data_IF_287058665855
#
_entry.id   IF_287058665855
#
_cell.length_a   1.000
_cell.length_b   1.000
_cell.length_c   1.000
_cell.angle_alpha   90.00
_cell.angle_beta   90.00
_cell.angle_gamma   90.00
#
_symmetry.space_group_name_H-M   'P 1'
#
loop_
_entity.id
_entity.type
_entity.pdbx_description
1 polymer ?
#
# COMPACT_ATOMS: atom_id res chain seq x y z
N UNK A 1 -40.91 1.02 -17.12
CA UNK A 1 -40.47 1.97 -16.15
C UNK A 1 -41.20 1.76 -14.71
N UNK A 2 -42.17 0.96 -14.37
CA UNK A 2 -42.37 0.62 -13.21
C UNK A 2 -41.23 -0.30 -12.42
N UNK A 3 -40.45 -1.03 -13.09
CA UNK A 3 -39.47 -2.08 -12.76
C UNK A 3 -38.54 -1.19 -12.53
N UNK A 4 -37.65 -0.50 -13.03
CA UNK A 4 -36.58 0.18 -12.75
C UNK A 4 -36.50 0.72 -11.43
N UNK A 5 -37.96 1.76 -11.14
CA UNK A 5 -38.30 2.26 -9.61
C UNK A 5 -38.33 1.31 -8.30
N UNK A 6 -38.95 0.13 -8.92
CA UNK A 6 -38.91 -1.12 -7.71
C UNK A 6 -37.36 -1.21 -7.70
N UNK A 7 -36.79 -1.79 -8.59
CA UNK A 7 -35.20 -2.00 -8.51
C UNK A 7 -34.56 -1.19 -7.92
N UNK A 8 -35.02 0.25 -7.78
CA UNK A 8 -34.09 1.53 -6.98
C UNK A 8 -34.64 1.35 -6.03
N UNK A 9 -35.72 1.42 -5.67
CA UNK A 9 -36.55 1.02 -4.08
C UNK A 9 -36.07 0.38 -3.33
N UNK A 10 -35.46 -1.18 -3.91
CA UNK A 10 -35.04 -2.51 -3.16
C UNK A 10 -33.20 -2.32 -3.09
N UNK A 11 -32.76 -1.50 -3.53
CA UNK A 11 -31.52 -1.10 -3.51
C UNK A 11 -31.43 -0.30 -2.01
N UNK A 12 -32.27 0.83 -1.98
CA UNK A 12 -32.51 1.55 -1.51
C UNK A 12 -32.43 1.36 -0.18
N UNK A 13 -33.67 0.66 0.02
CA UNK A 13 -34.40 -0.39 1.53
C UNK A 13 -33.27 -1.10 1.65
N UNK A 14 -32.39 -2.20 1.20
CA UNK A 14 -31.30 -2.74 0.99
C UNK A 14 -29.88 -1.86 1.77
N UNK A 15 -29.41 -0.84 1.53
CA UNK A 15 -28.73 -0.07 1.55
C UNK A 15 -28.96 0.38 3.35
N UNK A 16 -30.77 0.90 3.78
CA UNK A 16 -31.06 1.11 4.38
C UNK A 16 -31.29 0.19 5.92
N UNK A 17 -30.99 -1.25 5.32
CA UNK A 17 -30.62 -2.16 6.33
C UNK A 17 -29.27 -2.66 6.67
N UNK A 18 -27.97 -1.90 6.22
CA UNK A 18 -27.00 -1.82 6.85
C UNK A 18 -27.06 -1.64 8.35
N UNK A 19 -26.69 -2.62 9.24
CA UNK A 19 -27.28 -2.86 10.94
C UNK A 19 -25.34 -2.10 10.93
N UNK A 20 -26.03 -0.39 11.16
CA UNK A 20 -24.83 0.66 11.78
C UNK A 20 -24.37 -0.01 13.50
N UNK A 21 -24.75 -0.40 13.90
CA UNK A 21 -24.32 -1.40 15.41
C UNK A 21 -23.26 -2.20 15.03
N UNK A 22 -23.34 -2.80 14.01
CA UNK A 22 -22.46 -3.83 13.31
C UNK A 22 -21.20 -3.25 13.03
N UNK A 23 -21.65 -2.29 12.08
CA UNK A 23 -20.30 -1.10 11.17
C UNK A 23 -19.46 -0.25 12.32
N UNK A 24 -19.95 -0.09 13.22
CA UNK A 24 -19.37 1.06 13.91
C UNK A 24 -18.29 0.95 14.51
N UNK A 25 -17.50 -0.52 15.35
CA UNK A 25 -16.54 -0.75 15.81
C UNK A 25 -15.86 -0.57 14.57
N UNK A 26 -15.80 -1.01 13.33
CA UNK A 26 -15.02 -1.43 12.58
C UNK A 26 -14.56 0.14 12.05
N UNK A 27 -15.48 1.05 11.83
CA UNK A 27 -15.32 2.38 11.64
C UNK A 27 -14.49 2.90 12.31
N UNK A 28 -14.73 2.86 13.54
CA UNK A 28 -13.95 3.63 14.72
C UNK A 28 -12.71 2.86 14.88
N UNK A 29 -12.49 1.65 14.45
CA UNK A 29 -11.03 1.07 14.33
C UNK A 29 -10.12 1.68 12.97
N UNK A 30 -10.75 1.15 12.09
CA UNK A 30 -10.35 2.68 10.69
C UNK A 30 -9.85 3.78 11.13
N UNK A 31 -10.99 4.64 11.61
CA UNK A 31 -10.79 5.88 12.32
C UNK A 31 -9.42 6.47 13.09
N UNK A 32 -9.14 5.14 13.99
CA UNK A 32 -8.16 5.09 14.93
C UNK A 32 -6.93 5.15 14.12
N UNK A 33 -6.72 4.12 12.89
CA UNK A 33 -5.67 4.25 12.43
C UNK A 33 -5.35 5.15 11.43
N UNK A 34 -6.32 5.97 10.80
CA UNK A 34 -5.88 6.88 9.83
C UNK A 34 -5.20 7.82 11.19
N UNK A 35 -6.23 8.30 11.92
CA UNK A 35 -5.51 9.08 12.90
C UNK A 35 -4.14 8.55 13.23
N UNK A 36 -4.02 7.52 13.68
CA UNK A 36 -2.16 7.44 14.19
C UNK A 36 -1.69 7.73 12.98
N UNK A 37 -1.83 7.10 12.16
CA UNK A 37 -0.75 7.47 10.84
C UNK A 37 -0.34 8.66 10.59
N UNK A 38 -1.60 9.61 10.54
CA UNK A 38 -1.77 10.93 10.40
C UNK A 38 -0.69 12.06 11.50
N UNK A 39 -0.99 11.84 12.83
CA UNK A 39 -0.20 12.21 13.78
C UNK A 39 0.95 11.40 13.92
N UNK A 40 1.22 10.34 13.99
CA UNK A 40 2.62 10.03 14.02
C UNK A 40 3.65 10.36 12.77
N UNK A 41 3.19 10.22 11.40
CA UNK A 41 3.68 10.86 10.09
C UNK A 41 2.86 12.65 9.50
N UNK A 42 2.84 12.96 11.03
CA UNK A 42 2.30 14.92 10.43
C UNK A 42 3.90 15.22 9.60
N UNK A 43 4.47 15.41 9.63
CA UNK A 43 5.47 15.91 8.43
C UNK A 43 5.31 15.45 7.16
N UNK A 44 4.87 13.78 6.89
CA UNK A 44 4.77 13.43 5.27
C UNK A 44 3.65 13.93 5.32
N UNK A 45 2.33 13.97 5.87
CA UNK A 45 1.14 14.62 5.49
C UNK A 45 1.55 15.90 5.07
N UNK A 46 2.18 16.52 5.84
CA UNK A 46 2.48 18.06 4.94
C UNK A 46 3.17 18.13 3.82
N UNK A 47 3.59 17.08 3.20
CA UNK A 47 4.42 17.14 2.18
C UNK A 47 6.12 16.70 2.09
N UNK A 48 6.71 16.74 3.61
CA UNK A 48 7.99 16.32 3.70
C UNK A 48 8.21 14.91 3.45
N UNK A 49 8.96 14.98 2.87
CA UNK A 49 9.70 13.52 2.59
C UNK A 49 10.80 13.26 3.73
N UNK A 50 10.91 11.74 3.65
CA UNK A 50 12.37 11.44 4.15
C UNK A 50 13.30 11.04 3.38
N UNK A 51 13.95 11.98 3.47
CA UNK A 51 15.44 11.88 2.73
C UNK A 51 16.46 10.97 3.15
N UNK A 52 16.53 9.68 2.40
CA UNK A 52 17.30 8.60 2.51
C UNK A 52 18.32 8.52 1.70
N UNK A 53 19.22 7.98 1.98
CA UNK A 53 20.77 8.36 1.07
C UNK A 53 20.22 7.08 -0.21
N UNK A 54 19.84 6.14 0.45
CA UNK A 54 19.19 4.88 -0.86
C UNK A 54 18.56 5.53 -2.34
N UNK A 55 17.52 6.51 -1.73
CA UNK A 55 16.92 7.28 -2.83
C UNK A 55 17.73 7.93 -3.63
N UNK A 56 18.80 9.18 -3.12
CA UNK A 56 19.87 9.50 -4.18
C UNK A 56 20.20 9.02 -4.92
N UNK A 57 20.90 7.73 -4.06
CA UNK A 57 21.96 6.79 -5.16
C UNK A 57 21.38 6.01 -6.00
N UNK A 58 19.95 5.83 -5.97
CA UNK A 58 19.30 5.52 -6.90
C UNK A 58 18.15 6.42 -7.95
N UNK A 59 18.16 7.45 -7.36
CA UNK A 59 17.77 8.53 -8.81
C UNK A 59 19.06 8.64 -9.48
N UNK A 60 19.66 8.50 -8.57
CA UNK A 60 21.49 8.71 -9.56
C UNK A 60 21.52 7.88 -10.67
N UNK A 61 21.38 6.64 -10.38
CA UNK A 61 21.85 5.29 -10.90
C UNK A 61 20.80 5.13 -12.45
N UNK A 62 19.17 5.67 -11.74
CA UNK A 62 18.52 5.85 -13.40
C UNK A 62 18.71 6.52 -14.15
N UNK A 63 19.86 7.96 -13.82
CA UNK A 63 19.69 8.85 -14.25
C UNK A 63 20.19 8.85 -15.89
N UNK A 64 21.05 7.76 -16.26
CA UNK A 64 21.64 7.50 -17.56
C UNK A 64 21.12 7.04 -18.55
N UNK A 65 19.81 5.93 -18.20
CA UNK A 65 18.33 5.37 -18.71
C UNK A 65 17.75 6.18 -18.99
N UNK A 66 17.36 7.34 -17.81
CA UNK A 66 16.62 8.08 -18.35
C UNK A 66 16.82 9.30 -19.82
N UNK A 67 18.10 9.71 -20.01
CA UNK A 67 18.90 10.54 -20.61
C UNK A 67 18.56 9.90 -22.06
N UNK A 68 19.02 8.35 -22.17
CA UNK A 68 19.17 7.81 -23.25
C UNK A 68 17.56 7.90 -23.56
N UNK A 69 16.88 7.43 -22.63
CA UNK A 69 14.99 7.70 -23.15
C UNK A 69 14.81 9.04 -23.39
N UNK A 70 15.09 9.85 -23.51
CA UNK A 70 14.86 11.55 -23.93
C UNK A 70 15.39 11.46 -24.80
N UNK A 71 16.52 10.90 -25.35
CA UNK A 71 17.16 11.34 -26.63
C UNK A 71 16.68 10.45 -27.66
N UNK A 72 16.35 9.18 -27.45
CA UNK A 72 15.89 8.16 -28.46
C UNK A 72 14.50 7.73 -28.60
N UNK A 73 14.29 7.98 -27.51
CA UNK A 73 12.80 7.63 -27.44
C UNK A 73 12.74 5.70 -26.87
N UNK A 74 13.89 5.20 -27.06
CA UNK A 74 13.68 3.62 -26.51
C UNK A 74 14.38 3.38 -25.26
N UNK A 75 14.03 2.30 -24.58
CA UNK A 75 15.06 2.23 -22.93
C UNK A 75 16.19 1.57 -23.05
N UNK A 76 17.27 2.07 -22.81
CA UNK A 76 18.32 0.84 -22.10
C UNK A 76 18.13 -0.14 -21.25
N UNK A 77 18.86 -1.23 -21.66
CA UNK A 77 18.13 -2.24 -20.27
C UNK A 77 19.87 -2.38 -20.16
N UNK A 78 20.55 -1.55 -19.98
CA UNK A 78 22.27 -1.94 -19.42
C UNK A 78 22.00 -0.16 -19.51
N UNK A 79 23.30 0.01 -17.82
CA UNK A 79 23.52 1.08 -17.45
C UNK A 79 24.85 0.89 -17.25
N UNK A 80 25.98 1.65 -17.41
CA UNK A 80 27.39 1.70 -16.88
C UNK A 80 27.41 2.81 -15.65
N UNK A 81 26.69 3.20 -14.98
CA UNK A 81 26.41 4.19 -14.14
C UNK A 81 27.13 3.44 -12.52
N UNK A 82 26.69 1.75 -12.39
CA UNK A 82 27.14 1.51 -11.39
C UNK A 82 28.04 0.34 -11.73
N UNK A 83 28.67 -0.24 -10.82
CA UNK A 83 29.33 -1.32 -10.93
C UNK A 83 30.25 -1.53 -11.82
N UNK A 84 30.22 -1.08 -12.77
CA UNK A 84 31.21 -0.99 -14.29
C UNK A 84 30.04 -1.66 -15.20
N UNK A 85 29.06 -1.49 -15.22
CA UNK A 85 27.94 -2.13 -15.50
C UNK A 85 26.75 -2.95 -15.24
N UNK A 86 25.69 -2.78 -15.10
CA UNK A 86 24.56 -3.47 -14.73
C UNK A 86 23.41 -3.77 -15.64
N UNK A 87 22.48 -4.94 -15.41
CA UNK A 87 21.33 -4.78 -16.10
C UNK A 87 20.28 -3.46 -15.46
N UNK A 88 19.84 -2.60 -16.46
CA UNK A 88 19.12 -1.56 -16.01
C UNK A 88 17.43 -1.54 -15.38
N UNK A 89 17.29 -2.80 -15.63
CA UNK A 89 15.55 -3.45 -15.27
C UNK A 89 15.92 -3.83 -13.73
N UNK A 90 16.61 -4.11 -13.19
CA UNK A 90 16.63 -4.38 -11.81
C UNK A 90 16.76 -2.77 -10.62
N UNK A 91 17.26 -1.61 -11.71
CA UNK A 91 17.05 -0.50 -10.76
C UNK A 91 15.47 0.39 -11.32
N UNK A 92 14.37 0.07 -11.81
CA UNK A 92 13.20 0.32 -12.18
C UNK A 92 13.52 1.13 -13.63
N UNK A 93 14.30 1.87 -14.13
CA UNK A 93 14.48 2.50 -15.54
C UNK A 93 13.11 2.16 -16.08
N UNK A 94 13.16 0.82 -16.49
CA UNK A 94 12.16 0.38 -17.98
C UNK A 94 10.83 0.26 -17.73
N UNK A 95 10.02 0.94 -18.53
CA UNK A 95 8.17 0.63 -18.61
C UNK A 95 7.86 -0.60 -18.23
N UNK A 96 6.95 -0.22 -16.76
CA UNK A 96 6.62 -1.68 -16.03
C UNK A 96 6.40 -2.42 -16.98
N UNK A 97 6.06 -3.42 -16.72
CA UNK A 97 5.39 -5.15 -16.77
C UNK A 97 3.99 -5.09 -16.99
N UNK A 98 3.41 -5.39 -17.97
CA UNK A 98 1.63 -5.22 -17.83
C UNK A 98 1.23 -5.08 -16.96
N UNK A 99 1.28 -6.28 -15.74
CA UNK A 99 0.98 -6.32 -14.51
C UNK A 99 0.76 -4.62 -13.54
N UNK A 100 2.52 -4.33 -13.88
CA UNK A 100 2.19 -3.10 -12.95
C UNK A 100 1.71 -1.64 -13.68
N UNK A 101 1.65 -1.69 -14.98
CA UNK A 101 0.85 -0.91 -15.22
C UNK A 101 -1.42 -1.00 -14.61
N UNK A 102 -1.36 -2.26 -14.37
CA UNK A 102 -2.70 -2.76 -14.44
C UNK A 102 -3.11 -2.23 -13.09
N UNK A 103 -2.00 -2.06 -12.18
CA UNK A 103 -1.25 -2.12 -10.64
C UNK A 103 -1.29 -0.94 -10.23
N UNK A 104 -0.76 0.59 -11.16
CA UNK A 104 -0.35 1.31 -10.79
C UNK A 104 -1.85 2.25 -10.31
N UNK A 105 -3.13 2.47 -10.30
CA UNK A 105 -3.95 3.05 -9.94
C UNK A 105 -4.46 2.67 -8.23
N UNK A 106 -4.03 1.26 -7.76
CA UNK A 106 -3.96 0.91 -6.79
C UNK A 106 -2.79 1.20 -6.16
N UNK A 107 -1.87 1.15 -6.65
CA UNK A 107 -0.82 1.91 -5.56
C UNK A 107 -0.45 3.43 -5.60
N UNK A 108 -1.30 3.87 -6.65
CA UNK A 108 -1.09 5.35 -6.34
C UNK A 108 -2.06 5.83 -5.15
N UNK A 109 -3.27 4.91 -5.69
CA UNK A 109 -4.43 5.32 -4.34
C UNK A 109 -3.82 4.70 -3.09
N UNK A 110 -3.01 3.92 -2.34
CA UNK A 110 -2.38 3.86 -1.26
C UNK A 110 -1.26 4.31 -1.04
N UNK A 111 -0.39 4.92 -2.13
CA UNK A 111 0.59 6.03 -1.92
C UNK A 111 0.37 7.03 -2.00
N UNK A 112 -0.83 7.52 -1.93
CA UNK A 112 -1.68 9.20 -1.84
C UNK A 112 -0.92 10.12 -2.85
N UNK A 113 -0.19 9.50 -4.38
CA UNK A 113 0.40 10.04 -5.08
C UNK A 113 1.83 10.25 -4.95
N UNK A 114 2.43 10.19 -4.12
CA UNK A 114 4.04 9.78 -3.90
C UNK A 114 4.50 9.23 -2.10
N UNK A 115 4.25 8.05 -2.15
CA UNK A 115 5.53 7.31 -1.22
C UNK A 115 5.15 7.87 -0.27
N UNK A 116 3.71 8.21 0.68
CA UNK A 116 3.43 8.86 1.86
C UNK A 116 3.82 7.81 3.13
N UNK A 117 4.81 7.81 3.86
CA UNK A 117 4.94 7.44 4.88
C UNK A 117 3.74 6.58 6.18
N UNK A 118 2.75 7.54 5.77
CA UNK A 118 1.62 7.80 6.72
C UNK A 118 0.91 6.48 6.16
N UNK A 119 0.25 6.58 4.94
CA UNK A 119 -0.24 5.57 4.56
C UNK A 119 0.49 4.10 4.53
N UNK A 120 1.13 4.20 4.20
CA UNK A 120 2.04 2.78 4.37
C UNK A 120 1.82 2.23 5.87
N UNK A 121 1.68 3.07 6.80
CA UNK A 121 1.71 2.26 8.03
C UNK A 121 0.11 2.19 8.01
N UNK A 122 -0.47 3.38 7.70
CA UNK A 122 -1.95 2.68 7.98
C UNK A 122 -2.00 1.32 7.41
N UNK A 123 -1.71 1.17 6.03
CA UNK A 123 -1.86 -0.15 5.56
C UNK A 123 -1.24 -1.10 5.83
N UNK A 124 -0.11 -0.85 6.63
CA UNK A 124 -0.05 -2.06 7.28
C UNK A 124 -0.73 -2.08 8.57
N UNK A 125 -1.05 -1.43 9.41
CA UNK A 125 -2.40 -1.26 10.68
C UNK A 125 -3.55 -2.31 9.85
N UNK A 126 -3.96 -1.92 8.76
CA UNK A 126 -5.38 -2.70 8.31
C UNK A 126 -4.60 -4.26 7.66
N UNK A 127 -3.49 -4.21 7.26
CA UNK A 127 -3.46 -5.64 7.00
C UNK A 127 -3.04 -6.71 7.61
N UNK A 128 -2.67 -6.47 8.64
CA UNK A 128 -2.32 -7.07 9.84
C UNK A 128 -3.61 -7.66 10.90
N UNK A 129 -4.57 -6.18 11.29
CA UNK A 129 -5.72 -6.21 11.56
C UNK A 129 -6.89 -7.54 10.49
N UNK A 130 -6.89 -7.30 9.34
CA UNK A 130 -7.32 -8.45 8.45
C UNK A 130 -6.76 -9.50 8.37
N UNK A 131 -5.83 -9.77 8.91
CA UNK A 131 -4.87 -11.09 8.76
C UNK A 131 -5.52 -11.92 10.40
N UNK A 132 -5.29 -11.04 11.45
CA UNK A 132 -5.65 -11.41 12.72
C UNK A 132 -7.21 -11.73 13.08
N UNK A 133 -8.17 -10.84 12.04
CA UNK A 133 -9.72 -11.41 11.67
C UNK A 133 -10.03 -12.23 11.44
N UNK A 134 -8.54 -12.49 9.82
CA UNK A 134 -9.23 -13.81 9.25
C UNK A 134 -9.00 -15.20 9.98
N UNK A 135 -8.06 -15.06 11.30
CA UNK A 135 -8.24 -15.95 11.89
C UNK A 135 -9.18 -16.03 13.25
N UNK A 136 -10.24 -15.28 12.97
CA UNK A 136 -11.35 -15.25 14.15
C UNK A 136 -10.93 -14.41 15.39
N UNK A 137 -9.60 -13.87 15.25
CA UNK A 137 -9.57 -13.16 16.61
C UNK A 137 -10.54 -12.18 16.73
N UNK A 138 -10.35 -11.54 18.38
CA UNK A 138 -11.78 -10.32 18.40
C UNK A 138 -11.06 -9.12 17.96
N UNK A 139 -12.23 -8.42 17.82
CA UNK A 139 -11.88 -7.03 16.75
C UNK A 139 -10.97 -6.20 17.74
N UNK A 140 -11.23 -6.17 18.75
CA UNK A 140 -10.03 -5.23 20.30
C UNK A 140 -8.87 -6.01 20.05
N UNK A 141 -8.68 -7.04 20.13
CA UNK A 141 -7.33 -7.49 20.03
C UNK A 141 -6.74 -7.65 18.80
N UNK A 142 -7.32 -7.48 17.83
CA UNK A 142 -7.01 -7.50 16.26
C UNK A 142 -5.88 -6.27 16.04
N UNK A 143 -7.26 -5.60 16.73
CA UNK A 143 -6.51 -3.55 16.35
C UNK A 143 -5.08 -3.55 17.23
N UNK A 144 -5.24 -4.26 18.94
CA UNK A 144 -3.73 -3.99 19.48
C UNK A 144 -3.09 -4.60 18.72
N UNK A 145 -3.13 -5.92 18.41
CA UNK A 145 -1.98 -6.69 17.25
C UNK A 145 -1.90 -6.05 16.44
N UNK A 146 -2.45 -5.25 15.75
CA UNK A 146 -2.30 -4.69 14.45
C UNK A 146 -0.82 -3.00 15.04
N UNK A 147 -1.48 -2.38 16.01
CA UNK A 147 -0.55 -1.60 17.05
C UNK A 147 0.68 -2.07 17.28
N UNK A 148 0.66 -3.38 17.71
CA UNK A 148 2.22 -3.99 17.88
C UNK A 148 3.13 -4.38 17.30
N UNK A 149 2.49 -4.90 15.55
CA UNK A 149 3.18 -5.43 15.04
C UNK A 149 3.97 -3.94 13.73
N UNK A 150 2.94 -3.29 13.57
CA UNK A 150 3.00 -1.70 12.62
C UNK A 150 4.13 -0.70 13.44
N UNK A 151 4.10 -0.93 15.23
CA UNK A 151 4.69 0.03 15.75
C UNK A 151 6.62 -1.16 15.75
N UNK A 152 6.60 -2.09 15.45
CA UNK A 152 7.99 -2.27 15.65
C UNK A 152 8.38 -1.70 14.90
N UNK A 153 10.24 -1.61 15.20
CA UNK A 153 11.35 -0.81 14.73
C UNK A 153 11.94 -1.54 13.56
N UNK A 154 11.32 -2.61 13.26
CA UNK A 154 11.44 -2.99 11.53
C UNK A 154 10.94 -2.26 11.02
N UNK A 155 10.15 -2.25 10.97
CA UNK A 155 8.89 -1.52 10.24
C UNK A 155 8.70 0.56 9.82
N UNK A 156 9.59 0.95 10.90
CA UNK A 156 9.84 2.32 11.20
C UNK A 156 10.75 2.49 10.22
N UNK A 157 12.09 1.12 10.86
CA UNK A 157 13.63 1.25 10.38
C UNK A 157 13.22 1.09 8.27
N UNK A 158 13.20 0.56 8.10
CA UNK A 158 12.42 0.41 6.15
C UNK A 158 11.84 1.11 5.86
N UNK A 159 10.66 2.28 6.56
CA UNK A 159 10.09 2.86 6.34
C UNK A 159 10.94 4.35 6.18
N UNK A 160 12.39 4.60 7.02
CA UNK A 160 12.74 5.63 6.79
C UNK A 160 13.95 5.27 6.35
N UNK A 161 14.39 4.33 5.78
CA UNK A 161 15.48 3.49 4.53
C UNK A 161 14.63 4.03 3.09
N UNK A 162 13.54 4.37 3.38
CA UNK A 162 12.50 4.84 2.12
C UNK A 162 12.27 3.33 1.39
N UNK A 163 12.49 2.24 2.13
CA UNK A 163 12.56 0.67 1.17
C UNK A 163 11.06 0.69 0.93
N UNK A 164 10.06 1.71 0.50
CA UNK A 164 9.31 1.24 0.12
C UNK A 164 8.22 0.54 -0.76
N UNK A 165 9.03 -0.38 -1.67
CA UNK A 165 9.11 -1.58 -2.46
C UNK A 165 8.86 -2.56 -1.11
N UNK A 166 9.53 -3.15 -0.36
CA UNK A 166 9.80 -4.04 0.73
C UNK A 166 8.71 -3.92 1.54
N UNK A 167 8.20 -2.37 1.91
CA UNK A 167 6.95 -2.26 2.65
C UNK A 167 5.47 -2.77 1.93
N UNK A 168 5.61 -2.22 0.68
CA UNK A 168 4.30 -2.79 0.37
C UNK A 168 4.41 -4.32 0.24
N UNK A 169 5.31 -5.42 -0.27
CA UNK A 169 5.56 -6.38 -0.50
C UNK A 169 5.37 -7.24 0.98
N UNK A 170 5.57 -7.14 2.36
CA UNK A 170 5.28 -7.23 3.19
C UNK A 170 3.45 -7.62 3.50
N UNK A 171 3.11 -6.05 3.46
CA UNK A 171 1.59 -6.10 3.42
C UNK A 171 0.94 -6.75 2.34
N UNK A 172 1.20 -7.04 1.26
CA UNK A 172 0.25 -7.60 0.22
C UNK A 172 0.74 -9.09 0.55
N UNK A 173 1.92 -9.79 1.11
CA UNK A 173 2.47 -10.90 1.20
C UNK A 173 0.94 -11.46 2.62
N UNK A 174 0.95 -10.26 3.40
CA UNK A 174 -0.36 -10.34 4.79
C UNK A 174 -2.06 -10.82 4.19
N UNK A 175 -2.12 -9.32 2.70
CA UNK A 175 -3.25 -10.10 2.29
C UNK A 175 -3.56 -10.93 1.24
N UNK A 176 -2.56 -11.60 0.91
CA UNK A 176 -2.41 -12.81 0.02
C UNK A 176 -2.50 -14.28 0.78
N UNK A 177 -2.44 -14.16 2.04
CA UNK A 177 -2.60 -14.79 3.23
C UNK A 177 -4.16 -15.20 3.72
N UNK A 178 -4.60 -13.51 3.78
CA UNK A 178 -6.08 -13.34 4.06
C UNK A 178 -6.73 -14.01 2.84
N UNK A 179 -6.45 -14.05 1.78
CA UNK A 179 -7.36 -14.41 0.65
C UNK A 179 -7.18 -15.56 1.09
N UNK A 180 -6.38 -16.74 0.81
CA UNK A 180 -5.89 -17.92 1.11
C UNK A 180 -6.82 -18.33 1.74
N UNK A 181 -6.55 -17.94 3.40
CA UNK A 181 -7.98 -18.23 4.50
C UNK A 181 -9.45 -18.40 4.59
N UNK A 182 -9.32 -16.93 3.70
CA UNK A 182 -11.26 -17.19 3.25
C UNK A 182 -11.76 -18.24 2.18
N UNK A 183 -11.00 -17.93 1.10
CA UNK A 183 -11.02 -19.36 0.50
C UNK A 183 -11.38 -20.59 0.92
N UNK A 184 -10.68 -21.12 1.41
CA UNK A 184 -10.01 -22.10 2.14
C UNK A 184 -11.27 -22.35 2.86
N UNK A 185 -12.03 -21.84 3.78
CA UNK A 185 -12.69 -21.87 5.14
C UNK A 185 -14.11 -21.85 4.44
N UNK A 186 -14.16 -21.60 2.82
CA UNK A 186 -15.90 -21.31 2.62
C UNK A 186 -15.83 -22.49 1.50
N UNK A 187 -15.06 -23.80 1.54
CA UNK A 187 -15.16 -25.21 1.32
C UNK A 187 -15.29 -25.85 2.44
#
# INVERSE_FOLDING_TARGET
KRSDSEAVRNTFLFLMKINWKSWLPNAIILLVFVLAGVVYFWPAVQGKIIYAGDNINGTAAVQEGKAYHEETGDYSYWTGSMFSGMPNYQMGGNGGYALDRLLQPIRKFFSWGNRNSAMIFVFYLLAFFLLLRSFKVDKWLSMAGAFAIALSSYFFVIIAASHHGKCYSITWMMLVVVGFLLTYRKQ
#
